data_IF_008021171494
#
_entry.id   IF_008021171494
#
_cell.length_a   1.000
_cell.length_b   1.000
_cell.length_c   1.000
_cell.angle_alpha   90.00
_cell.angle_beta   90.00
_cell.angle_gamma   90.00
#
_symmetry.space_group_name_H-M   'P 1'
#
loop_
_entity.id
_entity.type
_entity.pdbx_description
1 polymer ?
#
# COMPACT_ATOMS: atom_id res chain seq x y z
N UNK A 1 10.07 -13.61 14.92
CA UNK A 1 10.58 -14.63 15.84
C UNK A 1 11.26 -15.57 14.54
N UNK A 2 12.24 -15.57 14.14
CA UNK A 2 12.92 -16.60 13.04
C UNK A 2 12.77 -17.62 13.66
N UNK A 3 12.20 -18.81 13.58
CA UNK A 3 12.91 -19.74 13.76
C UNK A 3 13.76 -20.70 13.21
N UNK A 4 15.39 -20.87 14.06
CA UNK A 4 16.22 -21.51 12.81
C UNK A 4 16.33 -22.24 12.53
N UNK A 5 16.33 -23.29 11.93
CA UNK A 5 16.62 -24.35 11.46
C UNK A 5 18.19 -25.05 11.84
N UNK A 6 17.99 -25.54 13.13
CA UNK A 6 19.39 -25.86 14.01
C UNK A 6 19.61 -27.18 13.83
N UNK A 7 18.97 -27.65 13.25
CA UNK A 7 19.10 -29.30 13.42
C UNK A 7 19.65 -30.12 11.33
N UNK A 8 19.84 -29.48 10.98
CA UNK A 8 20.25 -29.68 9.67
C UNK A 8 22.15 -29.93 9.35
N UNK A 9 22.56 -30.89 9.48
CA UNK A 9 23.61 -31.46 9.12
C UNK A 9 23.78 -32.11 7.61
N UNK A 10 24.49 -31.14 6.90
CA UNK A 10 24.64 -31.69 5.14
C UNK A 10 25.17 -33.12 4.75
N UNK A 11 26.29 -33.57 6.04
CA UNK A 11 26.97 -34.83 5.84
C UNK A 11 26.41 -35.83 6.65
N UNK A 12 25.13 -36.26 6.89
CA UNK A 12 24.44 -37.07 7.91
C UNK A 12 23.31 -37.93 6.75
N UNK A 13 23.70 -39.15 6.27
CA UNK A 13 22.71 -39.56 5.36
C UNK A 13 21.80 -39.63 6.33
N UNK A 14 20.25 -39.56 5.55
CA UNK A 14 19.21 -39.52 5.89
C UNK A 14 18.67 -40.97 6.60
N UNK A 15 17.93 -41.52 7.27
CA UNK A 15 17.60 -42.69 7.46
C UNK A 15 16.32 -43.08 6.91
N UNK A 16 16.98 -44.22 5.99
CA UNK A 16 15.74 -44.98 5.58
C UNK A 16 14.99 -45.42 6.00
N UNK A 17 13.72 -45.08 5.80
CA UNK A 17 12.18 -45.36 6.23
C UNK A 17 11.86 -46.63 5.55
N UNK A 18 12.21 -47.44 5.71
CA UNK A 18 11.91 -48.76 4.59
C UNK A 18 10.45 -49.54 5.04
N UNK A 19 9.23 -48.83 4.49
CA UNK A 19 8.10 -49.50 4.44
C UNK A 19 8.09 -50.09 3.23
N UNK A 20 6.89 -51.18 3.24
CA UNK A 20 6.83 -51.63 1.63
C UNK A 20 6.37 -50.87 0.82
N UNK A 21 6.94 -50.93 -0.38
CA UNK A 21 6.70 -50.12 -1.45
C UNK A 21 7.06 -48.92 -1.52
N UNK A 22 8.31 -48.84 -0.62
CA UNK A 22 9.34 -47.38 -1.24
C UNK A 22 10.53 -48.08 -1.99
N UNK A 23 10.72 -47.44 -3.10
CA UNK A 23 11.59 -47.31 -3.80
C UNK A 23 12.93 -46.37 -3.48
N UNK A 24 13.83 -47.43 -2.63
CA UNK A 24 14.78 -46.73 -2.33
C UNK A 24 16.14 -45.57 -3.49
N UNK A 25 15.61 -44.49 -3.40
CA UNK A 25 16.13 -43.86 -4.20
C UNK A 25 17.88 -43.46 -4.26
N UNK A 26 18.89 -45.05 -4.97
CA UNK A 26 19.79 -44.30 -4.92
C UNK A 26 20.73 -43.33 -5.29
N UNK A 27 21.63 -42.76 -4.68
CA UNK A 27 22.25 -41.56 -5.24
C UNK A 27 22.88 -41.73 -6.76
N UNK A 28 22.71 -41.00 -7.52
CA UNK A 28 23.11 -40.94 -8.97
C UNK A 28 22.57 -42.11 -9.65
N UNK A 29 20.76 -42.33 -9.80
CA UNK A 29 20.71 -42.42 -10.54
C UNK A 29 19.20 -41.53 -11.18
N UNK A 30 19.44 -41.06 -12.14
CA UNK A 30 18.56 -40.32 -12.66
C UNK A 30 16.96 -41.05 -12.33
N UNK A 31 16.22 -40.16 -12.02
CA UNK A 31 14.62 -40.78 -11.47
C UNK A 31 14.14 -40.88 -12.97
N UNK A 32 13.56 -42.11 -12.91
CA UNK A 32 12.87 -42.61 -14.15
C UNK A 32 12.39 -41.05 -14.83
N UNK A 33 12.74 -40.92 -15.96
CA UNK A 33 11.45 -40.42 -16.98
C UNK A 33 9.85 -41.23 -16.66
N UNK A 34 8.57 -40.73 -15.86
CA UNK A 34 7.46 -41.19 -16.00
C UNK A 34 7.33 -40.30 -17.23
N UNK A 35 7.28 -40.35 -18.49
CA UNK A 35 6.06 -40.18 -19.66
C UNK A 35 4.70 -41.13 -19.24
N UNK A 36 4.27 -40.85 -18.58
CA UNK A 36 2.79 -40.70 -18.88
C UNK A 36 2.21 -40.68 -20.09
N UNK A 37 1.64 -41.26 -20.90
CA UNK A 37 0.87 -40.86 -22.04
C UNK A 37 -0.80 -41.11 -21.47
N UNK A 38 -1.29 -39.71 -21.56
CA UNK A 38 -2.59 -39.39 -20.55
C UNK A 38 -2.64 -39.43 -18.94
N UNK A 39 -2.52 -38.40 -18.94
CA UNK A 39 -3.46 -37.93 -17.35
C UNK A 39 -3.02 -38.29 -16.20
N UNK A 40 -1.66 -38.83 -16.08
CA UNK A 40 -1.09 -39.66 -14.54
C UNK A 40 -0.96 -38.16 -13.82
N UNK A 41 -1.53 -38.24 -12.64
CA UNK A 41 -0.94 -37.68 -11.48
C UNK A 41 -0.46 -38.34 -10.94
N UNK A 42 0.94 -37.48 -10.59
CA UNK A 42 1.30 -38.45 -9.59
C UNK A 42 1.25 -37.41 -8.43
N UNK A 43 0.49 -37.82 -7.47
CA UNK A 43 0.16 -36.99 -6.11
C UNK A 43 0.80 -37.95 -5.07
N UNK A 44 1.54 -37.03 -4.69
CA UNK A 44 2.62 -36.85 -3.26
C UNK A 44 1.93 -36.40 -2.19
N UNK A 45 1.21 -37.39 -1.06
CA UNK A 45 0.78 -37.05 0.34
C UNK A 45 1.13 -37.43 1.66
N UNK A 46 1.04 -36.15 2.56
CA UNK A 46 1.46 -36.51 3.69
C UNK A 46 0.82 -36.65 4.33
N UNK A 47 -0.31 -38.34 5.38
CA UNK A 47 -1.31 -38.12 5.99
C UNK A 47 -1.42 -38.30 7.18
N UNK A 48 -0.67 -36.55 7.31
CA UNK A 48 -0.18 -36.54 8.71
C UNK A 48 0.21 -37.47 10.04
N UNK A 49 0.18 -38.65 10.00
CA UNK A 49 0.98 -38.90 10.75
C UNK A 49 2.39 -38.93 11.35
N UNK A 50 3.50 -37.84 10.40
CA UNK A 50 4.24 -37.68 10.50
C UNK A 50 4.19 -36.05 11.10
N UNK A 51 3.73 -35.68 11.85
CA UNK A 51 3.67 -33.95 12.40
C UNK A 51 4.67 -33.32 11.51
N UNK A 52 4.81 -32.15 12.27
CA UNK A 52 5.44 -30.74 11.26
C UNK A 52 6.45 -31.24 10.50
N UNK A 53 6.09 -32.04 8.93
CA UNK A 53 7.07 -32.49 8.09
C UNK A 53 6.41 -32.44 7.01
N UNK A 54 8.38 -32.02 5.99
CA UNK A 54 8.13 -32.24 4.87
C UNK A 54 7.65 -33.01 3.79
N UNK A 55 6.77 -33.09 2.83
CA UNK A 55 6.22 -33.67 2.01
C UNK A 55 7.23 -34.20 0.76
N UNK A 56 8.07 -33.07 0.35
CA UNK A 56 8.74 -33.23 -0.66
C UNK A 56 10.27 -32.27 -0.17
N UNK A 57 11.67 -33.05 0.10
CA UNK A 57 12.05 -32.19 -0.12
C UNK A 57 13.42 -32.63 -1.47
N UNK A 58 13.71 -31.34 -1.98
CA UNK A 58 14.31 -31.15 -3.26
C UNK A 58 15.78 -30.30 -2.89
N UNK A 59 17.05 -31.09 -3.36
CA UNK A 59 18.29 -30.49 -3.23
C UNK A 59 19.25 -30.26 -4.46
N UNK A 60 20.29 -28.90 -4.58
CA UNK A 60 20.76 -28.85 -5.24
C UNK A 60 22.17 -27.96 -4.82
N UNK A 61 23.40 -28.67 -4.97
CA UNK A 61 24.02 -27.84 -4.63
C UNK A 61 24.60 -27.06 -5.53
N UNK A 62 24.41 -27.46 -7.13
CA UNK A 62 24.81 -26.01 -8.32
C UNK A 62 24.18 -25.40 -9.37
N UNK A 63 22.77 -25.97 -9.01
CA UNK A 63 21.94 -25.49 -10.16
C UNK A 63 20.42 -25.26 -9.73
N UNK A 64 18.98 -25.69 -10.57
CA UNK A 64 17.71 -25.51 -9.83
C UNK A 64 17.60 -27.27 -8.81
N UNK A 65 16.80 -26.29 -7.50
CA UNK A 65 16.33 -27.76 -7.01
C UNK A 65 15.08 -28.22 -7.35
N UNK A 66 14.13 -26.98 -8.19
CA UNK A 66 12.56 -27.25 -8.44
C UNK A 66 12.86 -26.73 -9.94
N UNK A 67 12.72 -27.21 -10.57
CA UNK A 67 12.64 -26.89 -12.05
C UNK A 67 10.82 -27.16 -12.45
N UNK A 68 9.73 -26.33 -12.40
CA UNK A 68 8.13 -26.41 -13.50
C UNK A 68 8.18 -25.56 -14.05
N UNK A 69 7.63 -25.49 -15.24
CA UNK A 69 6.95 -25.10 -16.39
C UNK A 69 5.60 -25.21 -17.19
N UNK A 70 5.24 -24.95 -17.29
CA UNK A 70 4.18 -25.04 -18.40
C UNK A 70 4.09 -24.15 -19.51
N UNK A 71 3.53 -24.44 -21.00
CA UNK A 71 3.54 -23.79 -22.14
C UNK A 71 2.29 -22.95 -22.20
N UNK A 72 1.11 -23.40 -21.68
CA UNK A 72 -0.11 -22.63 -21.68
C UNK A 72 -0.94 -22.74 -20.58
N UNK A 73 -0.48 -22.85 -19.07
CA UNK A 73 -1.06 -22.84 -17.92
C UNK A 73 -0.23 -22.00 -16.82
N UNK A 74 -0.52 -22.73 -15.43
CA UNK A 74 0.56 -22.40 -14.39
C UNK A 74 1.39 -23.44 -13.90
N UNK A 75 2.54 -22.63 -14.29
CA UNK A 75 3.76 -23.62 -14.20
C UNK A 75 3.85 -24.70 -12.56
N UNK A 76 3.37 -23.57 -11.59
CA UNK A 76 3.70 -23.42 -10.14
C UNK A 76 2.20 -23.31 -9.41
N UNK A 77 1.33 -23.62 -8.57
CA UNK A 77 0.23 -23.48 -7.85
C UNK A 77 0.55 -23.85 -6.66
N UNK A 78 0.61 -22.82 -5.21
CA UNK A 78 0.64 -22.77 -4.05
C UNK A 78 -0.38 -22.35 -3.61
N UNK A 79 -0.94 -22.93 -2.67
CA UNK A 79 -2.21 -22.81 -1.59
C UNK A 79 -1.86 -23.31 -0.38
N UNK A 80 -2.28 -22.24 0.79
CA UNK A 80 -1.84 -22.48 2.26
C UNK A 80 -3.19 -21.65 2.56
N UNK A 81 -3.66 -22.14 3.76
CA UNK A 81 -4.37 -21.70 4.59
C UNK A 81 -4.23 -19.63 5.57
N UNK A 82 -2.73 -20.32 5.65
CA UNK A 82 -2.10 -19.43 6.72
C UNK A 82 -1.00 -18.87 5.25
N UNK A 83 0.42 -19.94 5.27
CA UNK A 83 1.00 -19.43 4.11
C UNK A 83 0.95 -20.37 2.77
N UNK A 84 0.94 -19.95 1.69
CA UNK A 84 0.84 -20.38 0.63
C UNK A 84 2.86 -20.87 0.68
N UNK A 85 3.79 -20.03 0.88
CA UNK A 85 5.19 -20.29 0.27
C UNK A 85 6.01 -19.43 1.14
N UNK A 86 6.99 -19.68 1.67
CA UNK A 86 8.09 -19.38 1.94
C UNK A 86 9.71 -18.76 1.45
N UNK A 87 10.13 -17.77 1.05
CA UNK A 87 11.21 -17.69 0.45
C UNK A 87 11.91 -17.22 1.51
N UNK A 88 13.62 -17.89 1.59
CA UNK A 88 14.57 -17.76 2.24
C UNK A 88 15.75 -17.12 1.25
N UNK A 89 15.55 -16.24 0.78
CA UNK A 89 17.03 -15.64 0.04
C UNK A 89 16.10 -14.81 -1.23
N UNK A 90 16.81 -14.50 -2.29
CA UNK A 90 16.25 -13.43 -3.22
C UNK A 90 15.26 -13.82 -4.20
N UNK A 91 14.29 -13.30 -4.77
CA UNK A 91 13.35 -13.59 -5.85
C UNK A 91 13.41 -12.82 -6.95
N UNK A 92 13.62 -13.60 -8.17
CA UNK A 92 13.82 -12.79 -9.47
C UNK A 92 12.26 -13.27 -9.82
N UNK A 93 12.14 -11.88 -10.91
CA UNK A 93 10.62 -12.37 -11.67
C UNK A 93 10.72 -11.46 -13.08
N UNK A 94 11.19 -12.10 -13.93
CA UNK A 94 11.65 -11.63 -15.77
C UNK A 94 10.98 -10.64 -15.43
N UNK A 95 9.39 -11.02 -15.63
CA UNK A 95 8.47 -10.12 -16.46
C UNK A 95 7.51 -9.30 -14.91
N UNK A 96 6.32 -9.83 -15.11
CA UNK A 96 5.82 -9.39 -13.84
C UNK A 96 5.39 -9.97 -12.55
N UNK A 97 5.02 -9.22 -11.54
CA UNK A 97 4.40 -9.47 -10.27
C UNK A 97 3.36 -9.16 -10.10
N UNK A 98 2.01 -9.45 -9.81
CA UNK A 98 0.91 -9.19 -9.75
C UNK A 98 0.68 -9.89 -8.01
N UNK A 99 0.27 -8.75 -7.13
CA UNK A 99 0.08 -8.93 -5.85
C UNK A 99 -1.27 -8.26 -5.89
N UNK A 100 -2.42 -9.20 -5.62
CA UNK A 100 -4.15 -8.93 -5.21
C UNK A 100 -4.63 -8.04 -3.70
N UNK A 101 -3.26 -8.29 -2.90
CA UNK A 101 -3.52 -7.92 -1.80
C UNK A 101 -2.46 -6.56 -1.47
N UNK A 102 -2.06 -6.95 -0.05
CA UNK A 102 -1.04 -5.72 0.70
C UNK A 102 0.49 -6.17 -0.09
N UNK A 103 1.09 -5.52 -0.35
CA UNK A 103 2.67 -5.83 -0.24
C UNK A 103 3.23 -4.98 1.00
N UNK A 104 4.30 -5.75 2.04
CA UNK A 104 4.43 -5.12 3.22
C UNK A 104 6.56 -5.63 2.75
N UNK A 105 7.12 -4.70 2.70
CA UNK A 105 7.96 -4.18 2.75
C UNK A 105 9.32 -3.68 3.33
N UNK A 106 10.24 -4.02 4.48
CA UNK A 106 10.58 -4.07 5.51
C UNK A 106 12.08 -3.05 5.03
N UNK A 107 12.59 -3.62 4.41
CA UNK A 107 13.65 -2.58 3.62
C UNK A 107 13.60 -1.17 2.69
N UNK A 108 14.41 -1.05 1.61
CA UNK A 108 14.20 -0.24 0.62
C UNK A 108 13.40 -0.50 -0.49
N UNK A 109 12.75 0.17 -1.36
CA UNK A 109 12.12 -0.07 -2.95
C UNK A 109 12.85 0.50 -3.35
N UNK A 110 13.69 0.19 -4.71
CA UNK A 110 14.21 0.59 -5.55
C UNK A 110 13.38 0.49 -6.93
N UNK A 111 13.15 1.32 -7.85
CA UNK A 111 12.40 1.31 -8.76
C UNK A 111 13.16 2.25 -9.59
N UNK A 112 13.31 1.56 -10.69
CA UNK A 112 13.80 2.13 -12.39
C UNK A 112 13.30 2.81 -13.11
N UNK A 113 11.71 2.63 -13.16
CA UNK A 113 10.77 3.17 -13.87
C UNK A 113 9.64 4.36 -13.46
N UNK A 114 8.59 3.90 -13.39
CA UNK A 114 7.74 4.59 -13.38
C UNK A 114 7.18 4.29 -12.13
N UNK A 115 6.40 4.83 -11.04
CA UNK A 115 5.56 4.70 -10.13
C UNK A 115 4.03 5.00 -10.45
N UNK A 116 3.11 4.16 -10.99
CA UNK A 116 1.98 4.71 -11.54
C UNK A 116 0.78 4.32 -10.33
N UNK A 117 0.23 5.39 -10.07
CA UNK A 117 -1.05 5.34 -8.50
C UNK A 117 -2.01 5.64 -9.31
N UNK A 118 -3.19 4.79 -8.35
CA UNK A 118 -4.35 5.76 -9.16
C UNK A 118 -4.89 6.20 -8.18
N UNK A 119 -4.41 7.21 -6.91
CA UNK A 119 -5.18 8.07 -6.09
C UNK A 119 -4.18 9.25 -6.40
N UNK A 120 -4.96 10.20 -6.19
CA UNK A 120 -4.64 11.67 -6.80
C UNK A 120 -3.76 12.72 -6.02
N UNK A 121 -3.47 12.29 -4.50
CA UNK A 121 -2.67 13.52 -3.73
C UNK A 121 -1.97 12.71 -2.93
N UNK A 122 -1.01 13.45 -2.57
CA UNK A 122 0.36 12.97 -1.55
C UNK A 122 -0.02 13.62 -0.27
N UNK A 123 -0.28 13.20 0.30
CA UNK A 123 -0.35 13.15 2.08
C UNK A 123 0.15 12.98 2.84
N UNK A 124 0.22 13.47 3.89
CA UNK A 124 0.76 13.32 5.39
C UNK A 124 -0.08 13.11 6.70
N UNK A 125 0.12 12.16 7.45
CA UNK A 125 -0.68 11.62 8.76
C UNK A 125 -0.05 12.58 9.82
N UNK A 126 -1.17 13.60 10.10
CA UNK A 126 -0.96 14.73 10.97
C UNK A 126 -1.91 14.02 12.55
N UNK A 127 -1.71 14.58 13.58
CA UNK A 127 -2.40 13.97 14.89
C UNK A 127 -3.16 15.45 14.57
N UNK A 128 -4.28 15.27 15.05
CA UNK A 128 -6.20 16.42 14.96
C UNK A 128 -6.40 16.41 16.36
N UNK A 129 -6.17 17.64 16.60
CA UNK A 129 -6.90 17.88 17.89
C UNK A 129 -8.48 17.91 17.67
N UNK A 130 -8.96 17.38 16.95
CA UNK A 130 -10.77 17.17 17.13
C UNK A 130 -11.08 16.02 15.64
N UNK A 131 -10.87 15.05 15.91
CA UNK A 131 -11.01 13.76 14.91
C UNK A 131 -12.45 13.55 14.16
N UNK A 132 -13.18 13.95 15.55
CA UNK A 132 -14.89 13.81 14.73
C UNK A 132 -15.50 15.40 13.99
N UNK A 133 -14.72 16.03 14.16
CA UNK A 133 -14.95 17.70 13.43
C UNK A 133 -14.14 18.01 12.14
N UNK A 134 -12.77 17.10 12.27
CA UNK A 134 -11.86 16.73 11.08
C UNK A 134 -12.16 15.43 10.01
N UNK A 135 -12.96 16.04 9.53
CA UNK A 135 -13.89 15.18 8.07
C UNK A 135 -12.87 14.82 7.02
N UNK A 136 -13.25 13.99 5.69
CA UNK A 136 -12.26 14.79 4.54
C UNK A 136 -12.90 15.85 3.72
N UNK A 137 -12.04 16.35 3.14
CA UNK A 137 -12.29 17.92 2.72
C UNK A 137 -12.27 19.12 3.39
N UNK A 138 -12.13 18.51 4.93
CA UNK A 138 -12.15 19.89 5.76
C UNK A 138 -10.46 20.29 5.49
N UNK A 139 -10.81 22.32 5.92
CA UNK A 139 -9.01 23.25 6.00
C UNK A 139 -8.74 22.97 6.95
N UNK A 140 -7.37 22.18 7.63
CA UNK A 140 -6.97 22.57 8.38
C UNK A 140 -5.90 23.26 9.03
N UNK A 141 -5.46 23.75 9.91
CA UNK A 141 -4.31 24.92 10.05
C UNK A 141 -3.48 24.22 10.91
N UNK A 142 -2.31 24.64 11.41
CA UNK A 142 -1.42 24.34 12.46
C UNK A 142 -1.58 24.56 13.79
N UNK A 143 -2.06 23.62 14.61
CA UNK A 143 -1.54 24.30 16.14
C UNK A 143 -0.33 24.37 16.61
N UNK A 144 -0.75 24.97 17.89
CA UNK A 144 0.26 25.30 18.71
C UNK A 144 1.08 23.75 19.38
N UNK A 145 0.60 23.02 19.42
CA UNK A 145 1.41 21.72 19.35
C UNK A 145 2.07 20.72 18.81
N UNK A 146 2.09 21.51 17.32
CA UNK A 146 2.95 20.31 16.17
C UNK A 146 2.06 19.39 15.53
N UNK A 147 0.78 19.50 15.85
CA UNK A 147 -0.85 18.80 14.92
C UNK A 147 -1.59 20.04 14.26
N UNK A 148 -2.49 19.44 14.33
CA UNK A 148 -3.38 20.27 12.98
C UNK A 148 -4.97 20.55 13.56
N UNK A 149 -5.97 21.27 13.37
CA UNK A 149 -6.94 21.82 13.93
C UNK A 149 -7.42 22.11 12.75
N UNK A 150 -9.17 22.43 12.93
CA UNK A 150 -9.99 22.94 11.58
C UNK A 150 -9.44 24.83 11.55
N UNK A 151 -9.21 24.78 10.31
CA UNK A 151 -9.76 26.37 10.23
C UNK A 151 -10.70 26.90 10.77
N UNK A 152 -10.66 28.16 11.25
CA UNK A 152 -11.82 28.91 12.27
C UNK A 152 -11.60 30.41 11.38
N UNK A 153 -10.69 30.74 10.97
CA UNK A 153 -10.52 32.37 10.62
C UNK A 153 -10.14 32.47 9.27
N UNK A 154 -10.65 33.55 8.53
CA UNK A 154 -10.73 34.25 7.00
C UNK A 154 -9.02 34.38 7.08
N UNK A 155 -8.28 33.73 5.98
CA UNK A 155 -6.59 34.07 5.60
C UNK A 155 -6.08 33.39 6.93
N UNK A 156 -5.78 32.34 7.46
CA UNK A 156 -4.79 31.81 8.32
C UNK A 156 -4.03 31.56 7.92
N UNK A 157 -2.69 32.04 8.13
CA UNK A 157 -1.50 31.90 7.49
C UNK A 157 -1.11 30.75 7.88
N UNK A 158 -1.93 29.83 8.44
CA UNK A 158 -1.27 28.69 9.89
C UNK A 158 -1.83 27.55 8.72
N UNK A 159 -2.32 27.43 7.69
CA UNK A 159 -3.13 26.63 6.97
C UNK A 159 -2.17 25.75 6.37
N UNK A 160 -2.68 24.17 6.58
CA UNK A 160 -1.71 23.17 6.57
C UNK A 160 -1.86 22.40 5.48
N UNK A 161 -3.09 22.03 4.89
CA UNK A 161 -3.80 21.32 3.97
C UNK A 161 -4.89 21.31 4.12
N UNK A 162 -5.44 20.37 3.13
CA UNK A 162 -6.89 19.77 3.04
C UNK A 162 -7.06 17.99 3.56
N UNK A 163 -7.66 17.63 4.62
CA UNK A 163 -7.99 16.46 5.47
C UNK A 163 -8.43 15.96 3.89
N UNK A 164 -7.49 14.79 3.05
CA UNK A 164 -7.54 14.00 2.19
C UNK A 164 -9.14 12.88 2.12
N UNK A 165 -9.31 12.60 1.02
CA UNK A 165 -10.60 11.16 1.03
C UNK A 165 -11.66 11.80 0.75
N UNK A 166 -12.33 12.86 0.84
CA UNK A 166 -13.12 13.37 0.04
C UNK A 166 -13.85 13.38 -0.88
N UNK A 167 -14.96 12.80 -1.51
CA UNK A 167 -15.41 12.80 -2.88
C UNK A 167 -15.12 11.25 -3.42
N UNK A 168 -14.34 11.31 -4.64
CA UNK A 168 -13.93 9.99 -4.72
C UNK A 168 -12.44 10.46 -5.15
N UNK A 169 -11.82 11.00 -4.84
CA UNK A 169 -10.27 11.52 -4.51
C UNK A 169 -10.02 10.22 -3.01
N UNK A 170 -9.02 9.84 -3.84
CA UNK A 170 -8.44 8.95 -2.21
C UNK A 170 -6.63 9.70 -2.70
N UNK A 171 -6.08 9.30 -1.56
CA UNK A 171 -4.21 9.76 -1.30
C UNK A 171 -4.06 8.14 -2.40
N UNK A 172 -2.41 8.90 -2.97
CA UNK A 172 -1.96 8.03 -3.74
C UNK A 172 -0.78 7.74 -2.97
N UNK A 173 -0.44 8.42 -2.13
CA UNK A 173 0.87 8.21 -1.27
C UNK A 173 0.40 9.00 0.19
N UNK A 174 0.46 7.98 1.16
CA UNK A 174 0.61 8.36 2.53
C UNK A 174 1.47 8.71 3.48
N UNK A 175 2.25 9.67 3.43
CA UNK A 175 3.36 9.33 4.64
C UNK A 175 2.93 9.24 6.25
N UNK A 176 3.73 8.94 6.97
CA UNK A 176 3.80 8.67 8.54
C UNK A 176 3.11 8.10 9.21
N UNK A 177 2.68 6.92 8.50
CA UNK A 177 1.77 6.13 8.97
C UNK A 177 1.97 5.10 10.07
N UNK A 178 1.20 5.82 11.34
CA UNK A 178 1.57 5.04 12.44
C UNK A 178 0.18 4.32 13.14
N UNK A 179 0.00 3.28 13.68
CA UNK A 179 -1.42 2.19 13.17
C UNK A 179 -1.53 2.77 14.81
N UNK A 180 -0.62 2.90 16.08
CA UNK A 180 -0.87 3.02 16.88
C UNK A 180 -1.60 4.96 17.27
N UNK A 181 -1.45 5.58 16.41
CA UNK A 181 -1.83 6.79 16.95
C UNK A 181 -3.47 7.22 15.72
N UNK A 182 -4.26 6.41 16.88
CA UNK A 182 -5.95 6.55 15.83
C UNK A 182 -6.36 8.19 16.16
N UNK A 183 -5.31 9.68 16.14
CA UNK A 183 -6.03 10.68 16.06
C UNK A 183 -5.69 11.33 15.01
N UNK A 184 -4.57 10.55 13.70
CA UNK A 184 -3.85 11.31 12.73
C UNK A 184 -5.09 10.82 11.72
N UNK A 185 -4.60 12.13 10.75
CA UNK A 185 -5.86 12.24 9.51
C UNK A 185 -4.45 12.58 8.26
N UNK A 186 -4.82 11.76 7.13
CA UNK A 186 -4.06 12.36 6.01
C UNK A 186 -4.70 13.81 5.92
N UNK A 187 -3.56 14.58 5.23
CA UNK A 187 -3.48 15.61 5.01
C UNK A 187 -2.90 15.88 3.35
N UNK A 188 -3.54 16.62 2.47
CA UNK A 188 -3.26 16.46 1.53
C UNK A 188 -2.38 17.81 1.27
N UNK A 189 -1.22 17.61 0.96
CA UNK A 189 0.09 18.64 0.66
C UNK A 189 0.36 19.29 -0.75
N UNK A 190 -0.26 17.76 -1.71
CA UNK A 190 -0.05 18.31 -3.00
C UNK A 190 -0.70 17.20 -3.95
N UNK A 191 -0.98 17.94 -4.84
CA UNK A 191 -2.37 17.01 -6.46
C UNK A 191 -3.71 17.71 -5.83
N UNK A 192 -4.18 16.93 -6.35
CA UNK A 192 -6.10 17.09 -6.69
C UNK A 192 -6.80 16.79 -5.25
N UNK A 193 -7.55 17.21 -4.51
CA UNK A 193 -8.18 16.79 -3.63
C UNK A 193 -9.33 17.15 -3.43
N UNK A 194 -10.86 16.82 -2.63
CA UNK A 194 -11.66 18.15 -2.91
C UNK A 194 -11.87 18.63 -1.29
N UNK A 195 -12.23 19.88 -1.63
CA UNK A 195 -11.73 20.73 0.06
C UNK A 195 -13.21 21.04 0.08
N UNK A 196 -13.91 21.31 1.13
CA UNK A 196 -15.05 21.97 1.53
C UNK A 196 -14.78 23.56 1.27
N UNK A 197 -15.98 24.07 0.90
CA UNK A 197 -15.74 25.65 0.24
C UNK A 197 -16.77 26.44 0.16
N UNK A 198 -17.21 27.59 0.83
CA UNK A 198 -17.93 28.50 1.54
C UNK A 198 -17.63 29.58 0.22
N UNK A 199 -18.94 29.64 -0.77
CA UNK A 199 -19.00 30.76 -1.86
C UNK A 199 -20.17 32.07 -1.40
N UNK A 200 -20.63 31.88 -0.36
CA UNK A 200 -21.70 32.80 0.21
C UNK A 200 -21.52 34.47 0.05
N UNK A 201 -19.61 34.73 0.21
CA UNK A 201 -19.23 36.34 0.13
C UNK A 201 -18.93 36.36 -1.06
N UNK A 202 -18.14 35.31 -1.94
CA UNK A 202 -17.65 35.45 -3.49
C UNK A 202 -18.12 34.66 -4.21
N UNK A 203 -18.71 34.31 -5.06
CA UNK A 203 -18.57 32.91 -6.42
C UNK A 203 -17.13 32.56 -6.24
N UNK A 204 -17.13 31.16 -6.49
CA UNK A 204 -15.93 30.88 -6.55
C UNK A 204 -15.83 30.33 -8.38
N UNK A 205 -14.86 30.49 -8.91
CA UNK A 205 -14.48 30.14 -10.61
C UNK A 205 -13.58 29.62 -10.76
N UNK A 206 -13.23 28.75 -11.63
CA UNK A 206 -12.10 27.60 -12.17
C UNK A 206 -10.69 28.76 -11.80
N UNK A 207 -9.60 28.17 -11.71
CA UNK A 207 -8.63 28.82 -11.49
C UNK A 207 -8.26 30.18 -10.38
N UNK A 208 -9.84 30.41 -9.56
CA UNK A 208 -9.47 30.94 -8.51
C UNK A 208 -8.79 30.55 -7.30
N UNK A 209 -8.09 31.44 -6.62
CA UNK A 209 -6.93 31.02 -5.79
C UNK A 209 -7.70 30.97 -4.26
N UNK A 210 -8.02 30.14 -3.70
CA UNK A 210 -8.62 29.67 -2.29
C UNK A 210 -7.91 29.82 -1.01
N UNK A 211 -8.58 30.63 0.29
CA UNK A 211 -8.20 30.63 1.68
C UNK A 211 -8.77 29.79 2.34
N UNK A 212 -8.52 29.93 3.54
CA UNK A 212 -8.89 29.56 4.42
C UNK A 212 -10.61 30.66 4.78
N UNK A 213 -11.54 30.14 5.09
CA UNK A 213 -13.09 30.77 5.93
C UNK A 213 -12.76 30.99 6.92
N UNK A 214 -14.03 31.81 7.16
CA UNK A 214 -14.64 32.23 9.07
C UNK A 214 -15.36 31.14 8.97
N UNK A 215 -15.81 30.20 8.59
CA UNK A 215 -16.50 28.53 8.35
C UNK A 215 -15.31 27.61 8.73
N UNK A 216 -15.75 27.20 9.72
CA UNK A 216 -14.91 26.00 10.32
C UNK A 216 -14.74 25.23 9.20
N UNK A 217 -13.47 24.63 8.90
CA UNK A 217 -13.07 23.73 7.96
C UNK A 217 -13.44 23.64 6.80
N UNK A 218 -14.02 25.05 6.00
CA UNK A 218 -13.90 25.84 5.00
C UNK A 218 -12.30 26.59 4.37
N UNK A 219 -12.65 26.28 2.61
CA UNK A 219 -12.11 27.40 1.95
C UNK A 219 -13.06 28.37 1.45
N UNK A 220 -12.90 29.56 1.10
CA UNK A 220 -13.18 30.47 0.48
C UNK A 220 -12.68 31.10 -0.85
N UNK A 221 -12.54 31.97 -1.40
CA UNK A 221 -12.22 32.31 -2.52
C UNK A 221 -11.16 33.67 -1.83
N UNK A 222 -10.09 33.53 -2.51
CA UNK A 222 -9.27 34.72 -1.80
C UNK A 222 -9.03 35.87 -2.70
N UNK A 223 -9.93 36.50 -2.07
CA UNK A 223 -10.39 37.98 -3.08
C UNK A 223 -9.57 39.07 -2.38
N UNK A 224 -8.98 39.57 -1.59
CA UNK A 224 -7.91 40.12 -0.89
C UNK A 224 -6.25 39.68 -1.12
N UNK A 225 -5.55 39.86 -1.85
CA UNK A 225 -4.06 39.97 -2.27
C UNK A 225 -3.09 39.79 -0.89
N UNK A 226 -3.38 40.72 -0.32
CA UNK A 226 -2.51 41.44 0.71
C UNK A 226 -2.43 40.80 1.70
N UNK A 227 -3.90 39.80 2.25
CA UNK A 227 -3.92 38.78 2.76
C UNK A 227 -3.90 37.89 2.36
N UNK A 228 -3.64 37.32 1.25
CA UNK A 228 -3.44 36.04 0.42
C UNK A 228 -2.31 35.26 0.71
N UNK A 229 -1.26 36.20 0.79
CA UNK A 229 0.35 35.73 1.00
C UNK A 229 0.27 34.68 2.44
N UNK A 230 0.88 33.61 1.81
CA UNK A 230 1.08 32.82 3.09
C UNK A 230 0.01 31.91 3.82
N UNK A 231 -1.50 32.11 2.98
CA UNK A 231 -2.37 32.02 3.46
C UNK A 231 -3.41 31.04 2.47
N UNK A 232 -2.89 30.67 0.90
CA UNK A 232 -3.63 30.10 0.11
C UNK A 232 -2.95 28.59 -0.06
N UNK A 233 -4.43 27.86 -0.18
CA UNK A 233 -4.30 26.11 -0.15
C UNK A 233 -4.36 25.55 -1.67
N UNK A 234 -4.74 26.43 -2.69
CA UNK A 234 -4.47 26.13 -3.90
C UNK A 234 -5.59 26.59 -5.08
N UNK A 235 -5.84 25.97 -6.22
CA UNK A 235 -6.67 26.92 -6.97
C UNK A 235 -7.92 25.52 -7.25
N UNK A 236 -8.98 26.26 -7.16
CA UNK A 236 -10.22 25.70 -7.79
C UNK A 236 -10.29 25.29 -8.90
N UNK A 237 -10.61 23.47 -9.31
CA UNK A 237 -10.61 22.93 -10.49
C UNK A 237 -12.32 23.15 -11.33
N UNK A 238 -12.84 23.50 -10.01
CA UNK A 238 -14.48 23.44 -10.57
C UNK A 238 -15.11 24.58 -9.82
N UNK A 239 -16.31 25.45 -10.48
CA UNK A 239 -16.92 26.35 -10.21
C UNK A 239 -18.00 25.64 -8.70
N UNK A 240 -17.64 26.92 -7.81
CA UNK A 240 -19.23 26.93 -6.67
C UNK A 240 -19.88 28.69 -7.12
N UNK A 241 -20.87 28.52 -7.37
CA UNK A 241 -21.51 29.81 -7.62
C UNK A 241 -22.20 30.66 -6.31
N UNK A 242 -22.16 29.78 -5.84
CA UNK A 242 -22.97 30.15 -4.00
C UNK A 242 -23.29 29.22 -3.37
N UNK A 243 -23.09 29.68 -1.98
CA UNK A 243 -23.53 28.69 -0.42
C UNK A 243 -22.08 27.67 -0.12
N UNK A 244 -22.18 26.82 0.06
CA UNK A 244 -21.63 25.60 0.29
C UNK A 244 -21.69 24.16 -0.12
N UNK A 245 -20.14 24.19 -0.73
CA UNK A 245 -20.08 22.61 -1.01
C UNK A 245 -18.47 22.07 -1.84
N UNK A 246 -18.48 21.20 -1.92
CA UNK A 246 -17.26 20.64 -2.51
C UNK A 246 -16.80 20.60 -3.32
N UNK A 247 -15.64 21.25 -3.36
CA UNK A 247 -14.63 22.25 -4.73
C UNK A 247 -13.53 20.86 -4.99
N UNK A 248 -13.08 20.47 -6.03
CA UNK A 248 -11.46 20.18 -6.46
C UNK A 248 -10.86 20.86 -6.24
N UNK A 249 -9.79 20.75 -5.79
CA UNK A 249 -8.76 22.03 -5.74
C UNK A 249 -7.48 21.42 -6.23
N UNK A 250 -6.66 22.05 -6.91
CA UNK A 250 -4.97 21.70 -7.15
C UNK A 250 -4.38 22.26 -5.91
N UNK A 251 -3.74 21.22 -5.02
CA UNK A 251 -3.28 21.69 -3.90
C UNK A 251 -2.18 23.04 -4.12
N UNK A 252 -1.79 23.97 -3.70
CA UNK A 252 -0.43 24.63 -3.86
C UNK A 252 -0.68 25.93 -2.82
N UNK A 253 0.31 25.10 -1.75
CA UNK A 253 0.25 26.14 -0.26
C UNK A 253 1.23 27.24 -1.00
N UNK A 254 1.03 28.59 -0.34
CA UNK A 254 1.55 29.53 -0.67
C UNK A 254 1.51 30.69 0.42
#
# INVERSE_FOLDING_TARGET
MSREFKDFNPGKPIPSVGGPGHETVQPNKPIAHVTSPEGAKQVIRTDGEFGDKVALACFSVSNFGVFSSSAQGVGLFAHGANVAAQFDGDIEVSTSCSVGGTLTVTGDIFCAGDIQLTGRDYAENFTVADTQRAVPGSVMVLDDNGGVRLSEQAYDRRVAGVVSGAGDCKPAIVLGHDAANTRSRPLALMGTVYCMADASGAAIAVGDMLTTSAIPGHAMKASDATRAFGAVIGKALRPLPSGQGLVPILVALQ
#
